data_IF_878406696023
#
_entry.id   IF_878406696023
#
_cell.length_a   1.000
_cell.length_b   1.000
_cell.length_c   1.000
_cell.angle_alpha   90.00
_cell.angle_beta   90.00
_cell.angle_gamma   90.00
#
_symmetry.space_group_name_H-M   'P 1'
#
loop_
_entity.id
_entity.type
_entity.pdbx_description
1 polymer ?
#
# COMPACT_ATOMS: atom_id res chain seq x y z
N UNK A 1 6.25 -4.87 -1.27
CA UNK A 1 6.87 -5.71 -2.74
C UNK A 1 6.26 -7.00 -3.38
N UNK A 2 6.37 -7.96 -2.39
CA UNK A 2 6.32 -9.49 -3.22
C UNK A 2 4.58 -9.70 -2.82
N UNK A 3 3.64 -9.48 -2.40
CA UNK A 3 2.37 -9.19 -2.34
C UNK A 3 1.29 -8.70 -3.75
N UNK A 4 2.38 -7.48 -4.06
CA UNK A 4 2.07 -6.46 -5.09
C UNK A 4 2.32 -7.35 -6.34
N UNK A 5 3.40 -7.81 -6.58
CA UNK A 5 4.10 -8.68 -7.54
C UNK A 5 3.44 -9.85 -7.71
N UNK A 6 2.40 -10.52 -6.55
CA UNK A 6 2.14 -11.97 -7.25
C UNK A 6 0.94 -11.79 -7.08
N UNK A 7 -0.05 -10.56 -6.74
CA UNK A 7 -1.52 -10.22 -6.96
C UNK A 7 -1.99 -10.71 -5.73
N UNK A 8 -1.29 -10.18 -4.38
CA UNK A 8 -2.27 -11.00 -2.69
C UNK A 8 -3.04 -9.91 -2.73
N UNK A 9 -3.50 -9.36 -3.40
CA UNK A 9 -4.50 -8.01 -3.11
C UNK A 9 -5.06 -7.95 -1.58
N UNK A 10 -5.66 -9.19 -1.00
CA UNK A 10 -6.09 -8.99 -0.16
C UNK A 10 -5.57 -8.73 1.20
N UNK A 11 -3.86 -9.11 1.27
CA UNK A 11 -3.28 -9.73 2.48
C UNK A 11 -2.70 -8.13 2.54
N UNK A 12 -2.63 -6.91 1.06
CA UNK A 12 -1.85 -5.55 1.31
C UNK A 12 -2.64 -4.60 2.43
N UNK A 13 -3.60 -4.42 2.92
CA UNK A 13 -4.20 -3.90 3.79
C UNK A 13 -3.62 -4.39 5.02
N UNK A 14 -3.10 -5.34 5.65
CA UNK A 14 -2.39 -5.23 6.93
C UNK A 14 -1.19 -4.88 6.81
N UNK A 15 -0.48 -5.88 5.55
CA UNK A 15 0.80 -5.15 4.96
C UNK A 15 1.06 -3.65 5.37
N UNK A 16 0.34 -3.23 4.64
CA UNK A 16 0.91 -1.68 4.51
C UNK A 16 0.32 -0.80 6.01
N UNK A 17 -0.40 -1.54 6.62
CA UNK A 17 -0.40 -0.79 7.57
C UNK A 17 0.87 -0.54 8.57
N UNK A 18 0.86 -1.92 8.54
CA UNK A 18 2.17 -2.42 9.41
C UNK A 18 3.62 -1.72 8.68
N UNK A 19 3.59 -1.29 7.80
CA UNK A 19 4.90 -0.81 6.96
C UNK A 19 5.08 0.60 7.18
N UNK A 20 3.81 1.55 7.24
CA UNK A 20 3.61 2.43 7.60
C UNK A 20 4.10 2.53 8.81
N UNK A 21 3.68 1.85 10.03
CA UNK A 21 3.40 1.90 11.68
C UNK A 21 4.93 1.66 11.96
N UNK A 22 6.04 1.16 10.89
CA UNK A 22 7.43 1.24 11.03
C UNK A 22 8.19 2.64 10.39
N UNK A 23 7.16 3.03 9.71
CA UNK A 23 7.42 4.63 9.22
C UNK A 23 7.78 5.11 8.05
N UNK A 24 7.24 4.12 7.06
CA UNK A 24 6.87 4.15 5.36
C UNK A 24 5.91 5.44 5.11
N UNK A 25 5.89 6.00 4.27
CA UNK A 25 5.34 7.44 4.09
C UNK A 25 4.47 6.83 2.85
N UNK A 26 3.24 7.36 2.93
CA UNK A 26 2.52 7.65 1.83
C UNK A 26 3.08 8.06 0.36
N UNK A 27 3.87 8.63 0.48
CA UNK A 27 4.47 8.94 -0.74
C UNK A 27 5.37 7.31 -1.45
N UNK A 28 6.01 7.09 -0.44
CA UNK A 28 6.70 5.71 -0.38
C UNK A 28 6.75 4.88 -0.66
N UNK A 29 4.99 4.39 -0.47
CA UNK A 29 4.37 3.23 -0.87
C UNK A 29 3.69 3.65 -2.17
N UNK A 30 3.36 4.82 -2.67
CA UNK A 30 3.00 5.33 -3.84
C UNK A 30 4.22 5.07 -5.07
N UNK A 31 5.64 5.00 -4.64
CA UNK A 31 6.50 5.32 -5.59
C UNK A 31 6.81 3.91 -5.73
N UNK A 32 6.70 2.85 -4.81
CA UNK A 32 6.76 1.48 -4.80
C UNK A 32 5.55 0.77 -5.80
N UNK A 33 4.10 1.23 -5.43
CA UNK A 33 3.20 0.75 -6.81
C UNK A 33 3.77 1.21 -8.21
N UNK A 34 4.05 2.36 -7.62
CA UNK A 34 4.61 2.55 -9.33
C UNK A 34 6.12 2.19 -10.18
N UNK A 35 6.39 1.97 -9.02
CA UNK A 35 7.91 1.09 -9.45
C UNK A 35 7.07 0.05 -9.94
N UNK A 36 6.69 -1.18 -9.02
CA UNK A 36 6.14 -2.41 -9.79
C UNK A 36 5.23 -2.31 -10.60
N UNK A 37 4.69 -1.35 -11.40
CA UNK A 37 3.65 -1.47 -12.78
C UNK A 37 4.87 -1.46 -13.70
N UNK A 38 6.21 -1.23 -13.66
CA UNK A 38 7.55 -1.72 -14.62
C UNK A 38 7.75 -2.78 -14.48
N UNK A 39 7.68 -3.45 -12.90
CA UNK A 39 8.43 -4.47 -12.57
C UNK A 39 7.68 -5.65 -12.56
N UNK A 40 6.51 -5.41 -12.39
CA UNK A 40 5.60 -6.47 -11.97
C UNK A 40 4.08 -6.62 -12.83
N UNK A 41 4.15 -5.66 -13.50
CA UNK A 41 2.90 -5.55 -14.56
C UNK A 41 2.05 -4.26 -14.49
N UNK A 42 1.19 -3.82 -15.03
CA UNK A 42 0.55 -2.79 -14.71
C UNK A 42 -0.96 -3.34 -13.99
N UNK A 43 -1.69 -4.72 -14.05
CA UNK A 43 -2.43 -5.41 -14.01
C UNK A 43 -2.58 -5.42 -12.04
N UNK A 44 -0.81 -5.91 -11.74
CA UNK A 44 -0.84 -5.85 -10.36
C UNK A 44 -1.18 -4.68 -9.18
N UNK A 45 -0.14 -3.93 -10.43
CA UNK A 45 0.00 -2.55 -9.56
C UNK A 45 -1.70 -1.76 -9.70
N UNK A 46 -2.22 -1.83 -10.85
CA UNK A 46 -3.72 -1.25 -10.17
C UNK A 46 -5.29 -1.80 -9.67
N UNK A 47 -4.61 -3.54 -9.62
CA UNK A 47 -5.27 -4.21 -8.62
C UNK A 47 -4.84 -3.63 -6.90
N UNK A 48 -3.78 -3.07 -6.89
CA UNK A 48 -2.90 -2.68 -5.27
C UNK A 48 -3.58 -1.36 -5.34
N UNK A 49 -3.69 -0.04 -6.12
CA UNK A 49 -3.88 1.06 -6.21
C UNK A 49 -5.56 1.24 -5.07
N UNK A 50 -6.65 1.07 -5.34
CA UNK A 50 -7.87 0.85 -4.23
C UNK A 50 -8.00 0.55 -3.18
N UNK A 51 -6.58 -0.53 -2.98
CA UNK A 51 -6.73 -1.01 -1.45
C UNK A 51 -5.90 0.06 -0.83
N UNK A 52 -4.08 0.64 -1.36
CA UNK A 52 -3.54 1.18 -0.92
C UNK A 52 -4.53 2.68 -0.59
N UNK A 53 -5.06 3.05 -1.58
CA UNK A 53 -6.19 4.47 -1.53
C UNK A 53 -6.92 4.13 -0.06
N UNK A 54 -7.47 3.27 0.14
CA UNK A 54 -9.07 2.79 1.57
C UNK A 54 -8.07 2.43 2.65
N UNK A 55 -6.71 2.06 2.78
CA UNK A 55 -5.72 1.84 3.81
C UNK A 55 -5.17 3.45 4.28
N UNK A 56 -4.91 4.42 3.47
CA UNK A 56 -4.49 5.75 3.14
C UNK A 56 -6.05 6.53 4.00
N UNK A 57 -7.07 6.47 3.47
CA UNK A 57 -8.22 7.50 3.45
C UNK A 57 -8.46 6.69 4.92
N UNK A 58 -8.87 5.60 5.60
CA UNK A 58 -8.92 5.12 7.50
C UNK A 58 -7.86 6.02 7.70
N UNK A 59 -6.40 5.80 7.75
CA UNK A 59 -5.31 6.22 8.62
C UNK A 59 -5.35 7.98 8.46
N UNK A 60 -5.72 8.73 7.59
CA UNK A 60 -5.91 9.85 7.53
C UNK A 60 -7.52 10.30 8.49
N UNK A 61 -8.40 9.27 8.58
CA UNK A 61 -9.64 9.64 9.37
C UNK A 61 -9.53 9.15 10.91
N UNK A 62 -8.31 8.20 10.89
CA UNK A 62 -7.76 7.71 12.62
C UNK A 62 -7.61 9.52 13.17
N UNK A 63 -7.60 9.45 14.31
CA UNK A 63 -7.47 10.37 15.43
C UNK A 63 -5.94 10.17 15.50
N UNK A 64 -4.66 11.25 15.23
CA UNK A 64 -3.04 10.79 15.43
C UNK A 64 -3.51 10.97 17.35
N UNK A 65 -3.65 9.98 17.79
CA UNK A 65 -3.36 9.94 19.07
C UNK A 65 -3.38 8.18 19.82
N UNK A 66 -2.34 7.50 19.73
CA UNK A 66 -2.06 6.32 20.30
C UNK A 66 -0.74 5.70 20.15
N UNK A 67 0.40 6.25 20.45
CA UNK A 67 1.77 5.89 20.92
C UNK A 67 1.93 6.89 22.21
#
# INVERSE_FOLDING_TARGET
SALIASGQVTQIPYHLNRAMDSGLTQSQAAEVITHLAFYAGWPNAFSALPVAKEVFEKRAAAPQGGR
#
